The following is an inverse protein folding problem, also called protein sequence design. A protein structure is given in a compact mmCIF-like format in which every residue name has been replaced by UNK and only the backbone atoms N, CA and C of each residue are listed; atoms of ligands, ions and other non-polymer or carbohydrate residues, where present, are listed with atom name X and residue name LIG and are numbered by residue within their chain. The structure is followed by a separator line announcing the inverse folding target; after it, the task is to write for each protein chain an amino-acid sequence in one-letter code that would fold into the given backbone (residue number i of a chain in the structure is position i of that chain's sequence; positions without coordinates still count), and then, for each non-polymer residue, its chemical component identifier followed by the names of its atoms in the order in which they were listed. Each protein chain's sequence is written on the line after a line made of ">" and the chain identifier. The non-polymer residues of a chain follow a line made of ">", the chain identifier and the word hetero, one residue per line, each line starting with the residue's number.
data_IF_979863862999
#
_entry.id   IF_979863862999
#
_cell.length_a   1.000
_cell.length_b   1.000
_cell.length_c   1.000
_cell.angle_alpha   90.00
_cell.angle_beta   90.00
_cell.angle_gamma   90.00
#
_symmetry.space_group_name_H-M   'P 1'
#
loop_
_entity.id
_entity.type
_entity.pdbx_description
1 polymer ?
#
# COMPACT_ATOMS: atom_id res chain seq x y z
N UNK A 1 -3.19 18.87 -7.94
CA UNK A 1 -4.30 18.55 -7.55
C UNK A 1 -3.92 16.43 -7.30
N UNK A 2 -4.62 16.36 -6.64
CA UNK A 2 -3.95 15.11 -6.44
C UNK A 2 -4.76 13.99 -8.06
N UNK A 3 -4.71 12.98 -8.07
CA UNK A 3 -5.49 12.57 -8.93
C UNK A 3 -6.38 10.77 -8.48
N UNK A 4 -8.13 11.08 -8.76
CA UNK A 4 -7.78 10.06 -8.09
C UNK A 4 -7.98 8.73 -9.08
N UNK A 5 -7.57 7.45 -8.83
CA UNK A 5 -7.28 6.63 -9.99
C UNK A 5 -8.50 5.44 -9.99
N UNK A 6 -8.23 4.73 -10.72
CA UNK A 6 -9.25 3.94 -11.83
C UNK A 6 -8.93 2.36 -11.76
N UNK A 7 -9.18 1.30 -11.30
CA UNK A 7 -8.98 0.08 -11.50
C UNK A 7 -8.51 0.65 -13.66
N UNK A 8 -6.89 -0.29 -13.45
CA UNK A 8 -6.27 -0.13 -15.02
C UNK A 8 -5.94 1.17 -15.27
N UNK A 9 -6.12 2.01 -14.44
CA UNK A 9 -5.53 3.50 -15.18
C UNK A 9 -3.55 3.48 -15.06
N UNK A 10 -3.28 4.41 -15.75
CA UNK A 10 -1.53 4.41 -15.19
C UNK A 10 -1.86 6.57 -15.59
N UNK A 11 -0.70 6.37 -14.32
CA UNK A 11 -0.61 8.06 -14.50
C UNK A 11 1.20 7.84 -14.49
N UNK A 12 1.49 8.99 -15.15
CA UNK A 12 2.70 9.44 -14.97
C UNK A 12 3.21 10.58 -14.25
N UNK A 13 3.98 9.66 -12.57
CA UNK A 13 4.20 10.61 -11.53
C UNK A 13 5.06 11.72 -11.89
N UNK A 14 6.14 11.38 -12.99
CA UNK A 14 7.38 12.04 -13.07
C UNK A 14 6.62 13.52 -14.08
N UNK A 15 5.74 13.65 -15.02
CA UNK A 15 4.96 14.83 -15.44
C UNK A 15 4.55 15.55 -14.33
N UNK A 16 3.59 14.88 -12.89
CA UNK A 16 3.18 15.29 -12.26
C UNK A 16 4.18 16.28 -11.59
N UNK A 17 5.66 16.07 -10.91
CA UNK A 17 6.55 16.01 -10.21
C UNK A 17 7.97 15.82 -11.02
N UNK A 18 8.45 16.89 -11.68
CA UNK A 18 9.82 16.92 -12.36
C UNK A 18 11.07 16.54 -10.83
N UNK A 19 11.80 15.51 -11.10
CA UNK A 19 12.57 15.39 -9.98
C UNK A 19 12.18 14.87 -8.72
N UNK A 20 11.04 14.12 -9.05
CA UNK A 20 10.46 12.91 -7.66
C UNK A 20 11.66 12.20 -7.53
N UNK A 21 12.21 12.12 -6.41
CA UNK A 21 13.20 11.16 -6.13
C UNK A 21 12.61 10.23 -4.69
N UNK A 22 12.29 10.81 -4.30
CA UNK A 22 11.86 9.90 -2.92
C UNK A 22 9.84 10.33 -2.92
N UNK A 23 9.64 9.06 -2.74
CA UNK A 23 8.47 8.52 -2.98
C UNK A 23 7.80 8.11 -1.40
N UNK A 24 6.53 8.27 -0.66
CA UNK A 24 5.97 7.73 0.18
C UNK A 24 4.72 7.14 -0.06
N UNK A 25 4.23 5.98 0.05
CA UNK A 25 3.69 5.16 -0.44
C UNK A 25 2.39 4.56 1.16
N UNK A 26 1.15 5.36 1.39
CA UNK A 26 0.81 5.29 2.24
C UNK A 26 -1.12 4.42 1.98
N UNK A 27 -0.73 3.44 3.36
CA UNK A 27 -2.12 2.56 2.98
C UNK A 27 -3.05 3.47 4.31
N UNK A 28 -3.99 3.75 4.10
CA UNK A 28 -5.30 3.92 4.78
C UNK A 28 -6.54 2.88 5.64
N UNK A 29 -6.81 2.82 6.42
CA UNK A 29 -8.45 2.46 6.41
C UNK A 29 -9.18 2.32 7.94
N UNK A 30 -10.47 2.45 7.78
CA UNK A 30 -10.97 2.69 8.96
C UNK A 30 -11.07 1.41 9.91
N UNK A 31 -10.77 1.25 11.02
CA UNK A 31 -11.22 0.38 11.94
C UNK A 31 -13.05 -0.23 12.05
N UNK A 32 -12.92 -0.99 11.84
CA UNK A 32 -14.57 -1.58 11.97
C UNK A 32 -15.08 -1.53 13.19
N UNK A 33 -16.02 -0.51 12.98
CA UNK A 33 -16.67 -0.07 14.20
C UNK A 33 -17.30 -1.31 14.90
N UNK A 34 -16.89 -1.48 15.76
CA UNK A 34 -18.19 -3.11 16.36
C UNK A 34 -19.13 -2.03 16.74
N UNK A 35 -20.59 -2.22 16.75
CA UNK A 35 -21.39 -1.86 16.88
C UNK A 35 -21.37 -2.41 18.66
N UNK A 36 -20.69 -1.64 19.48
CA UNK A 36 -21.23 -1.69 21.00
C UNK A 36 -22.48 -1.69 21.59
N UNK A 37 -23.21 -2.32 21.10
CA UNK A 37 -24.56 -2.74 21.24
C UNK A 37 -24.54 -3.69 22.87
N UNK A 38 -25.24 -3.52 23.65
CA UNK A 38 -24.96 -4.10 24.90
C UNK A 38 -25.29 -5.82 25.09
N UNK A 39 -26.12 -6.34 23.70
CA UNK A 39 -26.28 -7.41 23.73
C UNK A 39 -25.22 -8.08 22.52
N UNK A 40 -24.44 -7.83 22.57
CA UNK A 40 -22.95 -7.95 21.63
C UNK A 40 -21.99 -8.34 22.31
N UNK A 41 -22.03 -8.09 23.57
CA UNK A 41 -21.33 -8.15 24.60
C UNK A 41 -21.70 -8.75 25.52
N UNK A 42 -22.55 -9.70 24.99
CA UNK A 42 -23.38 -10.77 26.16
C UNK A 42 -23.17 -12.10 25.16
N UNK A 43 -22.93 -12.14 23.74
CA UNK A 43 -22.76 -13.10 22.83
C UNK A 43 -21.46 -13.11 22.06
N UNK A 44 -20.59 -12.53 23.03
CA UNK A 44 -19.11 -12.76 22.78
C UNK A 44 -18.66 -12.45 20.95
N UNK A 45 -19.45 -12.53 20.25
CA UNK A 45 -19.00 -11.66 18.54
C UNK A 45 -18.46 -10.41 18.59
N UNK A 46 -17.42 -10.34 19.20
CA UNK A 46 -16.89 -9.10 18.54
C UNK A 46 -16.10 -9.80 17.40
N UNK A 47 -16.45 -8.11 15.75
CA UNK A 47 -15.93 -8.68 14.67
C UNK A 47 -14.38 -8.15 14.68
N UNK A 48 -13.70 -9.29 14.56
CA UNK A 48 -12.43 -9.13 14.71
C UNK A 48 -11.74 -7.95 13.95
N UNK A 49 -10.95 -7.20 14.49
CA UNK A 49 -10.11 -6.19 13.15
C UNK A 49 -9.92 -6.74 11.89
N UNK A 50 -9.73 -5.65 11.06
CA UNK A 50 -9.51 -6.29 10.06
C UNK A 50 -8.27 -5.33 9.24
N UNK A 51 -7.09 -6.65 9.13
CA UNK A 51 -5.99 -5.84 9.54
C UNK A 51 -5.14 -6.00 8.44
N UNK A 52 -4.92 -4.60 7.43
CA UNK A 52 -4.52 -4.64 6.10
C UNK A 52 -3.37 -4.54 5.89
N UNK A 53 -2.23 -5.18 4.86
CA UNK A 53 -0.62 -5.09 5.17
C UNK A 53 -0.20 -4.10 4.08
N UNK A 54 0.38 -3.58 3.36
CA UNK A 54 1.48 -2.78 2.33
C UNK A 54 2.96 -3.52 2.30
N UNK A 55 2.68 -4.51 1.21
CA UNK A 55 3.98 -4.94 0.70
C UNK A 55 4.59 -4.14 -0.55
N UNK A 56 5.64 -4.05 -0.53
CA UNK A 56 6.48 -3.65 -2.03
C UNK A 56 7.31 -4.80 -2.35
N UNK A 57 7.29 -5.11 -3.55
CA UNK A 57 8.41 -6.00 -4.35
C UNK A 57 8.77 -5.51 -5.35
N UNK A 58 10.79 -5.86 -5.07
CA UNK A 58 11.49 -5.50 -6.07
C UNK A 58 11.28 -6.59 -7.18
N UNK A 59 11.31 -5.91 -8.42
CA UNK A 59 11.18 -7.23 -9.80
C UNK A 59 13.02 -6.64 -10.39
N UNK A 60 13.44 -7.65 -11.10
CA UNK A 60 14.28 -7.77 -12.25
C UNK A 60 13.34 -8.14 -13.21
N UNK A 61 13.86 -7.17 -14.55
CA UNK A 61 13.40 -7.37 -15.66
C UNK A 61 11.45 -8.02 -15.71
N UNK A 62 11.02 -7.20 -14.43
CA UNK A 62 9.41 -7.96 -14.28
C UNK A 62 9.39 -8.87 -13.64
N UNK A 63 10.31 -9.71 -13.22
CA UNK A 63 10.07 -10.62 -12.26
C UNK A 63 10.79 -10.96 -10.97
N UNK A 64 9.70 -11.78 -10.59
CA UNK A 64 10.40 -11.62 -8.75
C UNK A 64 11.21 -12.72 -8.65
N UNK A 65 12.72 -12.75 -8.42
CA UNK A 65 13.62 -13.35 -8.13
C UNK A 65 14.33 -13.58 -6.92
N UNK A 66 13.73 -12.57 -5.89
CA UNK A 66 14.45 -13.08 -4.35
C UNK A 66 13.60 -12.84 -3.52
N UNK A 67 13.18 -13.66 -2.35
CA UNK A 67 12.35 -13.11 -1.38
C UNK A 67 12.84 -12.01 -0.60
N UNK A 68 14.35 -11.47 -0.45
CA UNK A 68 15.01 -10.77 0.26
C UNK A 68 14.59 -9.18 -0.57
N UNK A 69 13.83 -9.37 -1.85
CA UNK A 69 13.42 -8.10 -2.59
C UNK A 69 11.95 -7.72 -2.12
N UNK A 70 11.28 -8.26 -1.06
CA UNK A 70 10.15 -8.10 -0.20
C UNK A 70 10.17 -7.48 1.01
N UNK A 71 9.78 -6.19 0.83
CA UNK A 71 9.54 -5.41 1.54
C UNK A 71 7.71 -5.27 2.23
N UNK A 72 7.75 -5.93 3.74
CA UNK A 72 6.80 -5.81 4.36
C UNK A 72 6.76 -6.12 6.25
N UNK A 73 5.73 -6.08 6.88
CA UNK A 73 5.95 -6.13 8.36
C UNK A 73 7.15 -7.18 8.98
N UNK A 74 7.03 -8.63 8.20
CA UNK A 74 8.30 -9.18 8.93
C UNK A 74 9.68 -8.90 7.97
N UNK A 75 9.61 -8.12 6.95
CA UNK A 75 11.03 -7.61 6.70
C UNK A 75 11.31 -5.85 6.09
N UNK A 76 11.53 -5.01 7.42
CA UNK A 76 10.96 -4.06 7.67
C UNK A 76 12.15 -2.82 6.08
N UNK A 77 12.96 -3.50 5.80
CA UNK A 77 14.14 -2.82 5.24
C UNK A 77 14.76 -3.54 4.22
N UNK A 78 14.65 -3.00 2.86
CA UNK A 78 15.61 -3.52 1.12
C UNK A 78 16.92 -4.02 1.91
N UNK A 79 17.77 -4.68 1.38
CA UNK A 79 19.48 -5.04 1.85
C UNK A 79 19.99 -3.67 1.48
N UNK A 80 19.34 -3.06 0.04
CA UNK A 80 19.75 -1.48 -0.50
C UNK A 80 19.54 -0.38 0.35
N UNK A 81 18.60 -0.40 1.46
CA UNK A 81 18.12 0.22 1.88
C UNK A 81 17.36 1.79 1.66
N UNK A 82 16.94 1.03 0.29
CA UNK A 82 16.49 2.41 -0.67
C UNK A 82 14.52 2.04 -0.42
N UNK A 83 14.06 0.86 0.41
CA UNK A 83 13.09 0.53 0.27
C UNK A 83 12.85 0.14 1.74
N UNK A 84 12.19 1.22 2.17
CA UNK A 84 11.57 0.89 4.18
C UNK A 84 9.85 0.88 4.29
N UNK A 85 9.73 -0.43 5.18
CA UNK A 85 8.33 -0.09 5.57
C UNK A 85 8.60 0.24 6.78
N UNK A 86 7.28 1.30 7.70
CA UNK A 86 7.43 2.36 8.49
C UNK A 86 7.09 1.11 9.94
N UNK A 87 6.45 0.48 9.74
CA UNK A 87 5.84 -0.26 10.59
C UNK A 87 4.28 -1.06 10.60
N UNK A 88 3.89 -1.83 11.52
CA UNK A 88 2.91 -2.88 11.08
C UNK A 88 1.65 -1.73 12.14
N UNK A 89 0.68 -1.77 11.52
CA UNK A 89 -0.63 -1.59 11.79
C UNK A 89 -1.93 -2.21 12.03
N UNK A 90 -2.05 -2.95 13.13
CA UNK A 90 -2.63 -4.28 13.41
C UNK A 90 -4.81 -3.70 13.37
N UNK A 91 -4.97 -2.49 13.32
CA UNK A 91 -6.29 -2.02 13.63
C UNK A 91 -6.56 -1.04 12.76
N UNK A 92 -6.08 -0.19 12.15
CA UNK A 92 -6.41 0.56 11.51
C UNK A 92 -6.80 1.86 12.50
N UNK A 93 -6.45 1.94 13.45
CA UNK A 93 -6.87 3.05 14.66
C UNK A 93 -5.68 4.11 14.49
N UNK A 94 -6.48 5.57 13.73
CA UNK A 94 -5.77 7.02 13.36
C UNK A 94 -6.59 7.85 12.57
N UNK A 95 -5.76 9.01 12.40
CA UNK A 95 -5.73 9.51 11.55
C UNK A 95 -5.02 9.53 9.75
N UNK A 96 -5.41 8.94 8.89
CA UNK A 96 -4.30 9.38 7.83
C UNK A 96 -4.19 7.69 7.29
N UNK A 97 -2.03 7.81 7.22
CA UNK A 97 -1.82 6.38 6.72
C UNK A 97 -2.01 6.02 7.80
N UNK A 98 -1.87 4.37 8.01
CA UNK A 98 -1.76 3.85 9.03
C UNK A 98 -0.42 2.76 9.07
N UNK A 99 -0.33 2.54 7.32
CA UNK A 99 1.11 1.49 6.91
C UNK A 99 1.62 2.69 5.98
N UNK A 100 2.84 2.86 6.08
CA UNK A 100 4.09 3.80 5.13
C UNK A 100 5.25 2.62 4.80
N UNK A 101 5.51 2.81 3.15
CA UNK A 101 6.52 2.20 2.58
C UNK A 101 7.29 3.73 1.96
N UNK A 102 8.39 3.82 2.26
CA UNK A 102 9.41 4.80 1.80
C UNK A 102 10.41 4.69 0.82
N UNK A 103 10.72 5.25 -0.51
CA UNK A 103 11.29 4.49 -1.23
C UNK A 103 11.74 5.69 -1.98
N UNK A 104 13.41 5.43 -1.61
CA UNK A 104 14.37 6.58 -2.38
C UNK A 104 14.92 6.06 -3.94
N UNK A 105 13.87 6.52 -5.08
CA UNK A 105 13.91 6.34 -6.09
C UNK A 105 15.09 6.64 -6.60
N UNK A 106 16.40 7.35 -6.50
CA UNK A 106 17.44 7.86 -6.88
C UNK A 106 18.52 6.92 -6.73
N UNK A 107 18.01 6.42 -5.63
CA UNK A 107 19.08 5.09 -5.31
C UNK A 107 18.99 3.83 -5.06
N UNK A 108 17.24 3.47 -5.81
CA UNK A 108 17.12 2.02 -6.23
C UNK A 108 17.94 1.49 -7.11
N UNK A 109 18.76 0.39 -7.15
CA UNK A 109 19.90 -0.29 -7.86
C UNK A 109 19.14 -0.82 -9.27
N UNK A 110 20.12 -0.34 -10.33
CA UNK A 110 20.03 -0.49 -11.54
C UNK A 110 19.00 -1.63 -12.19
N UNK A 111 19.59 -2.35 -11.41
CA UNK A 111 18.98 -3.74 -11.51
C UNK A 111 17.49 -4.04 -11.54
N UNK A 112 16.82 -3.39 -10.85
CA UNK A 112 15.35 -3.31 -10.43
C UNK A 112 14.88 -2.10 -11.33
N UNK A 113 14.13 -2.92 -11.90
CA UNK A 113 13.14 -1.98 -13.35
C UNK A 113 11.74 -1.52 -12.70
N UNK A 114 11.34 -2.27 -11.62
CA UNK A 114 10.11 -2.29 -11.26
C UNK A 114 9.82 -2.20 -9.65
N UNK A 115 9.23 -1.27 -8.83
CA UNK A 115 8.83 -1.71 -7.88
C UNK A 115 7.24 -2.21 -7.69
N UNK A 116 6.15 -3.40 -6.80
CA UNK A 116 5.18 -3.31 -7.03
C UNK A 116 4.38 -3.36 -5.69
N UNK A 117 3.56 -3.22 -5.19
CA UNK A 117 3.08 -2.00 -4.24
C UNK A 117 1.66 -3.41 -4.16
N UNK A 118 1.58 -4.04 -3.04
CA UNK A 118 0.48 -5.20 -2.95
C UNK A 118 -0.14 -4.49 -1.71
N UNK A 119 -1.30 -4.59 -1.55
CA UNK A 119 -2.62 -4.88 -0.43
C UNK A 119 -3.48 -5.69 -0.27
N UNK A 120 -3.21 -6.56 0.85
CA UNK A 120 -3.62 -7.39 1.42
C UNK A 120 -4.50 -7.25 2.93
N UNK A 121 -5.06 -8.15 3.32
CA UNK A 121 -5.90 -8.42 4.30
C UNK A 121 -5.30 -9.63 5.30
N UNK A 122 -4.55 -9.49 6.22
CA UNK A 122 -3.90 -10.56 6.98
C UNK A 122 -5.13 -12.01 7.49
N UNK A 123 -4.31 -12.62 6.87
CA UNK A 123 -5.38 -13.97 7.41
C UNK A 123 -6.94 -14.16 7.10
N UNK A 124 -7.35 -13.11 5.66
CA UNK A 124 -8.46 -13.00 5.36
C UNK A 124 -9.26 -14.48 4.96
N UNK A 125 -8.74 -15.05 4.89
CA UNK A 125 -9.90 -16.80 4.11
C UNK A 125 -10.28 -17.21 5.85
N UNK A 126 -9.28 -17.71 6.67
CA UNK A 126 -9.45 -18.14 7.84
C UNK A 126 -10.44 -16.90 9.01
N UNK A 127 -10.24 -15.73 8.80
CA UNK A 127 -11.12 -14.95 9.80
C UNK A 127 -12.45 -14.57 8.56
N UNK A 128 -12.83 -14.97 7.37
CA UNK A 128 -13.79 -14.56 6.12
C UNK A 128 -13.76 -13.43 5.83
N UNK A 129 -12.91 -12.38 6.02
CA UNK A 129 -12.43 -10.97 6.25
C UNK A 129 -12.11 -11.04 4.02
N UNK A 130 -12.72 -9.95 3.58
CA UNK A 130 -12.73 -8.93 2.57
C UNK A 130 -12.99 -7.54 1.96
N UNK A 131 -12.13 -6.50 1.48
CA UNK A 131 -12.13 -5.38 1.17
C UNK A 131 -13.04 -4.48 1.12
N UNK A 132 -14.26 -5.29 0.88
CA UNK A 132 -15.46 -4.20 0.96
C UNK A 132 -16.24 -4.82 2.38
N UNK A 133 -15.57 -4.65 3.42
CA UNK A 133 -15.89 -4.56 4.89
C UNK A 133 -15.50 -3.68 5.40
N UNK A 134 -14.54 -2.95 4.68
CA UNK A 134 -13.83 -1.83 5.08
C UNK A 134 -14.00 -0.94 4.67
N UNK A 135 -13.82 0.13 5.78
CA UNK A 135 -14.43 1.62 5.73
C UNK A 135 -13.43 2.20 4.80
N UNK A 136 -13.50 3.28 4.00
CA UNK A 136 -12.30 4.10 3.87
C UNK A 136 -10.39 3.75 3.88
N UNK A 137 -10.95 2.62 3.16
CA UNK A 137 -9.66 2.04 2.58
C UNK A 137 -8.86 2.21 1.47
N UNK A 138 -8.21 2.92 1.48
CA UNK A 138 -7.12 3.24 0.13
C UNK A 138 -5.34 3.34 0.29
N UNK A 139 -5.06 3.31 -1.04
CA UNK A 139 -3.56 3.46 -0.83
C UNK A 139 -3.58 4.94 -2.29
N UNK A 140 -2.24 5.19 -1.42
CA UNK A 140 -2.02 6.77 -1.98
C UNK A 140 -0.26 6.88 -2.46
N UNK A 141 -0.10 7.73 -3.55
CA UNK A 141 1.62 8.20 -3.00
C UNK A 141 1.52 9.88 -3.13
N UNK A 142 3.01 10.09 -1.95
CA UNK A 142 3.27 11.31 -1.75
C UNK A 142 3.76 11.15 -2.24
N UNK A 143 4.51 12.76 -2.89
CA UNK A 143 5.77 12.86 -3.08
C UNK A 143 6.90 13.35 -1.75
N UNK A 144 7.70 12.79 -1.30
CA UNK A 144 8.42 12.56 0.30
C UNK A 144 9.21 13.99 0.19
N UNK A 145 9.28 14.77 -0.36
CA UNK A 145 10.12 15.75 -0.75
C UNK A 145 8.83 17.17 0.11
N UNK A 146 8.19 17.22 -1.18
CA UNK A 146 7.14 18.04 -1.01
C UNK A 146 5.61 17.54 -0.24
N UNK A 147 5.77 16.53 0.92
CA UNK A 147 4.55 16.42 1.11
C UNK A 147 3.24 16.81 0.48
N UNK A 148 3.94 16.16 -0.96
CA UNK A 148 2.41 16.72 -1.76
C UNK A 148 1.76 15.07 -2.33
N UNK A 149 0.35 15.06 -1.95
CA UNK A 149 -0.07 14.04 -2.65
C UNK A 149 -0.60 14.06 -4.36
N UNK A 150 0.05 12.74 -4.94
CA UNK A 150 0.03 12.76 -6.27
C UNK A 150 -0.89 12.24 -6.53
N UNK A 151 -1.35 10.40 -5.96
CA UNK A 151 -2.65 10.12 -6.83
C UNK A 151 -2.78 9.12 -5.45
N UNK A 152 -4.11 9.18 -5.70
CA UNK A 152 -4.76 7.69 -4.64
C UNK A 152 -5.85 7.09 -5.04
N UNK A 153 -6.07 5.75 -4.80
CA UNK A 153 -6.99 4.57 -5.08
C UNK A 153 -7.90 4.13 -3.72
N UNK A 154 -8.78 4.34 -4.23
CA UNK A 154 -9.85 3.56 -3.12
C UNK A 154 -9.86 2.24 -3.31
N UNK A 155 -9.57 1.47 -2.61
CA UNK A 155 -9.68 0.19 -2.52
C UNK A 155 -10.94 -0.76 -1.49
N UNK A 156 -11.87 0.42 -1.13
CA UNK A 156 -13.57 0.24 -0.54
C UNK A 156 -14.09 -0.11 -1.65
N UNK A 157 -13.81 0.48 -3.26
CA UNK A 157 -14.98 0.35 -4.16
C UNK A 157 -15.74 -1.00 -4.50
N UNK A 158 -16.80 -1.00 -4.17
CA UNK A 158 -17.45 -2.71 -4.10
C UNK A 158 -17.64 -3.45 -5.49
N UNK A 159 -16.92 -2.38 -6.46
CA UNK A 159 -17.08 -2.73 -7.56
C UNK A 159 -15.51 -3.80 -8.01
N UNK A 160 -14.63 -3.49 -7.22
CA UNK A 160 -13.84 -4.66 -7.25
C UNK A 160 -13.53 -5.98 -6.73
N UNK A 161 -14.66 -6.51 -6.67
CA UNK A 161 -14.74 -7.54 -5.92
C UNK A 161 -13.93 -8.76 -6.31
N UNK A 162 -13.37 -9.76 -5.61
CA UNK A 162 -12.59 -11.05 -5.79
C UNK A 162 -10.96 -10.93 -6.52
N UNK A 163 -10.09 -10.92 -5.23
CA UNK A 163 -8.86 -11.27 -5.46
C UNK A 163 -7.91 -9.96 -5.96
N UNK A 164 -8.57 -9.37 -5.44
CA UNK A 164 -7.30 -7.48 -5.52
C UNK A 164 -6.47 -7.28 -5.02
N UNK A 165 -5.10 -8.06 -5.46
CA UNK A 165 -3.84 -7.61 -5.61
C UNK A 165 -3.94 -6.09 -6.00
N UNK A 166 -4.09 -5.37 -5.64
CA UNK A 166 -3.84 -3.80 -6.41
C UNK A 166 -2.48 -3.48 -6.20
N UNK A 167 -2.11 -3.61 -7.85
CA UNK A 167 -0.51 -3.03 -8.49
C UNK A 167 -0.41 -2.12 -8.36
N UNK A 168 0.05 -0.91 -7.35
CA UNK A 168 0.79 -0.13 -8.29
C UNK A 168 2.03 -0.10 -8.71
N UNK A 169 2.13 0.66 -10.36
CA UNK A 169 3.25 0.27 -10.84
C UNK A 169 3.82 1.42 -10.39
N UNK A 170 5.07 1.38 -10.13
CA UNK A 170 6.19 2.38 -10.65
C UNK A 170 7.54 1.92 -11.85
N UNK A 171 7.64 2.75 -12.73
CA UNK A 171 8.44 2.60 -13.66
C UNK A 171 9.38 3.87 -13.28
N UNK A 172 10.77 3.47 -13.88
CA UNK A 172 11.50 4.03 -13.34
C UNK A 172 11.68 4.51 -15.38
N UNK A 173 12.28 6.42 -14.52
CA UNK A 173 13.00 6.77 -16.01
C UNK A 173 13.80 6.15 -17.09
N UNK A 174 13.79 5.90 -17.91
CA UNK A 174 15.00 5.79 -19.00
C UNK A 174 16.27 6.79 -18.32
N UNK A 175 17.12 6.40 -17.88
CA UNK A 175 18.64 7.17 -17.75
C UNK A 175 18.46 7.88 -19.21
N UNK A 176 18.88 9.36 -19.13
CA UNK A 176 19.42 10.08 -20.12
C UNK A 176 20.47 9.95 -20.21
N UNK A 177 20.88 8.96 -21.63
CA UNK A 177 22.82 9.25 -21.76
C UNK A 177 22.99 10.68 -22.06
#
# INVERSE_FOLDING_TARGET
>A
MSISLKKGQKVSLTKESAGLSNVLVGLGWDAVESKKGFLASLFGTQAADIDCDATAILLKDGKFCDKNDVVYFGNLEHKSGTVRHMGDNLTGDGEGDDEQILIDLSKVPAEYDRIVIVVNIYDCIKRKQEFGMIKNAFIRIVDGKTNREMCKYDLSDRKSTRLNSSHVRTSRMPSSA
#
